data_IF_019437055191
#
_entry.id   IF_019437055191
#
_cell.length_a   1.000
_cell.length_b   1.000
_cell.length_c   1.000
_cell.angle_alpha   90.00
_cell.angle_beta   90.00
_cell.angle_gamma   90.00
#
_symmetry.space_group_name_H-M   'P 1'
#
loop_
_entity.id
_entity.type
_entity.pdbx_description
1 polymer ?
#
# COMPACT_ATOMS: atom_id res chain seq x y z
N UNK A 1 -2.73 30.22 -1.74
CA UNK A 1 -3.57 29.44 -0.41
C UNK A 1 -2.83 28.05 0.04
N UNK A 2 -2.70 27.75 1.06
CA UNK A 2 -1.96 27.32 1.78
C UNK A 2 -3.18 26.03 2.35
N UNK A 3 -3.44 25.06 1.80
CA UNK A 3 -4.36 24.31 1.86
C UNK A 3 -3.46 23.04 3.13
N UNK A 4 -4.09 23.32 4.20
CA UNK A 4 -4.16 22.41 5.44
C UNK A 4 -3.41 21.61 5.18
N UNK A 5 -2.05 21.10 6.02
CA UNK A 5 -0.56 20.03 5.92
C UNK A 5 -1.23 18.96 6.53
N UNK A 6 -2.58 19.07 6.79
CA UNK A 6 -3.12 17.68 8.20
C UNK A 6 -4.08 17.04 7.58
N UNK A 7 -4.13 16.46 6.52
CA UNK A 7 -4.40 15.22 5.67
C UNK A 7 -3.85 14.22 5.38
N UNK A 8 -4.78 13.16 5.28
CA UNK A 8 -3.73 11.84 5.34
C UNK A 8 -3.99 11.57 3.60
N UNK A 9 -2.76 11.48 2.76
CA UNK A 9 -2.77 11.11 1.10
C UNK A 9 -2.87 9.85 1.12
N UNK A 10 -3.18 9.19 0.31
CA UNK A 10 -2.80 7.89 -0.86
C UNK A 10 -2.72 8.17 -2.12
N UNK A 11 -1.96 7.08 -2.58
CA UNK A 11 -1.73 6.74 -4.17
C UNK A 11 -2.51 5.31 -4.22
N UNK A 12 -3.47 5.56 -5.54
CA UNK A 12 -4.75 4.65 -6.03
C UNK A 12 -3.54 3.35 -6.80
N UNK A 13 -3.45 2.55 -6.81
CA UNK A 13 -2.80 1.11 -7.67
C UNK A 13 -4.06 0.56 -8.21
N UNK A 14 -4.49 0.69 -9.40
CA UNK A 14 -5.61 -0.39 -9.85
C UNK A 14 -5.03 -1.31 -11.08
N UNK A 15 -5.29 -2.15 -11.01
CA UNK A 15 -5.16 -3.31 -12.05
C UNK A 15 -5.98 -2.28 -13.72
N UNK A 16 -5.55 -2.55 -14.75
CA UNK A 16 -5.61 -1.81 -16.21
C UNK A 16 -7.55 -2.51 -16.26
N UNK A 17 -7.72 -3.20 -16.06
CA UNK A 17 -8.69 -4.32 -16.65
C UNK A 17 -9.92 -4.64 -15.70
N UNK A 18 -9.62 -3.78 -14.65
CA UNK A 18 -10.75 -3.83 -13.45
C UNK A 18 -12.37 -3.15 -13.69
N UNK A 19 -13.22 -3.85 -13.32
CA UNK A 19 -14.43 -3.45 -14.12
C UNK A 19 -14.99 -2.39 -13.03
N UNK A 20 -16.10 -1.41 -13.22
CA UNK A 20 -16.41 -0.13 -13.21
C UNK A 20 -16.49 -0.01 -11.59
N UNK A 21 -17.32 -1.39 -11.21
CA UNK A 21 -17.83 -1.49 -10.07
C UNK A 21 -16.55 -1.53 -8.86
N UNK A 22 -15.89 -2.36 -9.40
CA UNK A 22 -14.76 -2.49 -8.58
C UNK A 22 -13.64 -0.92 -8.03
N UNK A 23 -13.63 -0.58 -9.49
CA UNK A 23 -13.05 0.22 -9.09
C UNK A 23 -13.89 1.61 -8.36
N UNK A 24 -15.19 1.50 -8.07
CA UNK A 24 -15.99 2.15 -7.50
C UNK A 24 -15.66 1.90 -5.97
N UNK A 25 -15.58 0.78 -6.04
CA UNK A 25 -15.30 -0.20 -4.58
C UNK A 25 -13.98 0.62 -4.17
N UNK A 26 -13.44 0.30 -4.60
CA UNK A 26 -12.16 0.76 -4.27
C UNK A 26 -11.71 2.42 -3.68
N UNK A 27 -12.31 3.11 -4.63
CA UNK A 27 -12.44 4.62 -3.94
C UNK A 27 -12.93 4.65 -2.85
N UNK A 28 -14.18 4.07 -2.92
CA UNK A 28 -14.70 4.41 -1.44
C UNK A 28 -14.22 3.52 -0.58
N UNK A 29 -13.95 2.46 -0.63
CA UNK A 29 -12.86 1.89 0.63
C UNK A 29 -11.97 2.78 1.23
N UNK A 30 -10.79 3.69 0.32
CA UNK A 30 -9.87 4.27 0.36
C UNK A 30 -10.56 5.62 1.36
N UNK A 31 -11.51 6.15 0.72
CA UNK A 31 -12.13 7.29 1.44
C UNK A 31 -12.64 6.79 2.88
N UNK A 32 -13.17 5.92 2.97
CA UNK A 32 -13.74 4.96 4.15
C UNK A 32 -12.56 4.75 5.28
N UNK A 33 -11.40 4.32 5.04
CA UNK A 33 -9.76 4.12 5.41
C UNK A 33 -9.22 6.11 5.60
N UNK A 34 -10.56 6.99 5.43
CA UNK A 34 -9.95 8.44 6.20
C UNK A 34 -8.82 9.07 5.00
N UNK A 35 -8.25 8.37 4.08
CA UNK A 35 -7.58 9.03 2.71
C UNK A 35 -8.10 9.86 2.48
N UNK A 36 -7.36 10.49 1.39
CA UNK A 36 -7.57 11.50 0.22
C UNK A 36 -6.85 10.97 -0.64
N UNK A 37 -7.30 10.29 -2.02
CA UNK A 37 -6.90 9.92 -2.95
C UNK A 37 -6.25 11.14 -3.91
N UNK A 38 -4.93 11.14 -3.79
CA UNK A 38 -3.81 12.20 -4.21
C UNK A 38 -3.78 11.99 -5.76
N UNK A 39 -3.94 10.66 -6.50
CA UNK A 39 -3.13 9.79 -7.89
C UNK A 39 -3.65 8.59 -7.61
N UNK A 40 -4.07 8.13 -9.28
CA UNK A 40 -4.61 7.17 -9.30
C UNK A 40 -4.05 6.49 -10.74
N UNK A 41 -3.20 5.77 -10.60
CA UNK A 41 -2.38 4.89 -11.26
C UNK A 41 -2.40 3.58 -11.71
N UNK A 42 -3.12 3.24 -13.05
CA UNK A 42 -3.28 2.00 -13.70
C UNK A 42 -1.98 1.12 -13.92
N UNK A 43 -2.43 -0.04 -13.81
CA UNK A 43 -0.99 -1.23 -14.07
C UNK A 43 -1.77 -2.33 -14.55
N UNK A 44 -0.85 -2.68 -15.48
CA UNK A 44 -0.97 -4.54 -16.22
C UNK A 44 0.01 -5.18 -15.00
N UNK A 45 -0.24 -6.04 -14.42
CA UNK A 45 0.25 -7.23 -13.76
C UNK A 45 1.11 -8.11 -14.98
N UNK A 46 2.60 -7.93 -14.32
CA UNK A 46 3.78 -8.91 -15.14
C UNK A 46 3.82 -10.35 -14.76
N UNK A 47 3.04 -11.25 -14.56
CA UNK A 47 2.95 -13.00 -14.12
C UNK A 47 3.96 -12.64 -12.52
N UNK A 48 5.36 -13.19 -12.34
CA UNK A 48 5.65 -13.23 -11.35
C UNK A 48 6.12 -11.83 -10.30
N UNK A 49 6.08 -10.53 -11.16
CA UNK A 49 5.97 -8.87 -10.67
C UNK A 49 4.72 -8.41 -10.58
N UNK A 50 4.46 -7.61 -9.92
CA UNK A 50 3.34 -7.28 -9.95
C UNK A 50 3.67 -5.83 -11.04
N UNK A 51 4.81 -4.87 -10.92
CA UNK A 51 5.03 -3.71 -11.90
C UNK A 51 5.52 -4.07 -12.72
N UNK A 52 6.25 -3.02 -14.27
CA UNK A 52 7.24 -3.45 -14.57
C UNK A 52 8.45 -2.43 -13.68
N UNK A 53 9.84 -2.51 -14.72
CA UNK A 53 10.69 -1.39 -14.05
C UNK A 53 10.27 0.32 -14.21
N UNK A 54 10.01 0.45 -15.36
CA UNK A 54 9.19 1.45 -15.92
C UNK A 54 8.07 1.94 -15.03
N UNK A 55 7.01 1.41 -14.72
CA UNK A 55 5.85 1.81 -13.96
C UNK A 55 6.11 1.90 -12.38
N UNK A 56 6.87 1.29 -11.82
CA UNK A 56 7.83 1.45 -10.57
C UNK A 56 8.16 2.73 -10.29
N UNK A 57 8.93 2.87 -11.42
CA UNK A 57 9.57 4.10 -11.71
C UNK A 57 8.38 5.87 -11.35
N UNK A 58 7.79 5.74 -12.24
CA UNK A 58 6.73 6.20 -12.50
C UNK A 58 6.06 6.39 -10.79
N UNK A 59 5.21 5.50 -10.12
CA UNK A 59 5.05 5.08 -8.75
C UNK A 59 5.79 5.94 -8.13
N UNK A 60 6.96 5.73 -7.94
CA UNK A 60 7.96 5.96 -6.91
C UNK A 60 8.28 8.12 -7.21
N UNK A 61 8.14 8.39 -8.47
CA UNK A 61 7.99 9.81 -9.04
C UNK A 61 6.88 10.15 -8.30
N UNK A 62 5.45 9.75 -8.56
CA UNK A 62 3.91 10.57 -8.36
C UNK A 62 4.37 10.48 -6.33
N UNK A 63 5.07 8.97 -5.86
CA UNK A 63 4.91 9.17 -4.55
C UNK A 63 5.83 10.96 -4.09
N UNK A 64 7.31 10.51 -4.94
CA UNK A 64 8.34 12.03 -4.05
C UNK A 64 7.28 13.28 -4.42
N UNK A 65 6.61 13.35 -5.30
CA UNK A 65 5.78 14.08 -5.74
C UNK A 65 4.98 15.08 -4.53
N UNK A 66 4.08 13.78 -3.98
CA UNK A 66 2.76 14.51 -2.97
C UNK A 66 3.51 14.03 -1.55
N UNK A 67 4.60 13.26 -1.42
CA UNK A 67 4.95 13.01 0.20
C UNK A 67 5.35 14.28 1.12
N UNK A 68 5.45 15.69 0.34
CA UNK A 68 5.92 16.38 1.21
C UNK A 68 4.50 17.51 1.72
N UNK A 69 3.18 17.14 0.98
CA UNK A 69 2.59 18.25 1.00
C UNK A 69 1.17 17.76 2.22
N UNK A 70 1.09 16.42 2.32
CA UNK A 70 0.31 15.44 3.34
C UNK A 70 1.07 15.09 4.58
N UNK A 71 0.63 14.97 5.92
CA UNK A 71 0.72 14.69 7.02
C UNK A 71 1.28 13.09 6.63
N UNK A 72 0.55 12.41 6.18
CA UNK A 72 0.89 11.09 6.16
C UNK A 72 0.69 10.46 4.36
N UNK A 73 1.27 9.46 3.87
CA UNK A 73 1.42 9.27 2.25
C UNK A 73 1.29 7.55 2.62
N UNK A 74 0.17 6.90 1.81
CA UNK A 74 0.31 5.29 1.38
C UNK A 74 0.09 4.95 0.26
N UNK A 75 1.02 3.94 -0.18
CA UNK A 75 0.26 3.37 -1.43
C UNK A 75 -0.49 2.21 -1.27
N UNK A 76 -1.93 2.30 -2.39
CA UNK A 76 -2.42 1.77 -1.63
C UNK A 76 -2.85 0.93 -3.02
N UNK A 77 -2.93 -0.70 -2.95
CA UNK A 77 -2.84 -1.19 -4.33
C UNK A 77 -4.09 -2.29 -4.45
N UNK A 78 -4.96 -1.69 -4.99
CA UNK A 78 -6.33 -2.67 -5.06
C UNK A 78 -6.14 -3.99 -5.36
N UNK A 79 -5.01 -4.93 -5.70
CA UNK A 79 -5.22 -5.89 -5.62
C UNK A 79 -4.01 -7.09 -4.95
N UNK A 80 -4.53 -8.30 -4.88
CA UNK A 80 -3.54 -9.23 -3.92
C UNK A 80 -1.93 -8.86 -4.11
N UNK A 81 -1.44 -8.48 -3.24
CA UNK A 81 0.41 -8.46 -3.56
C UNK A 81 1.34 -9.68 -2.85
N UNK A 82 1.89 -10.11 -3.38
CA UNK A 82 3.16 -11.01 -2.81
C UNK A 82 3.80 -10.31 -1.80
N UNK A 83 4.23 -11.04 -1.32
CA UNK A 83 5.10 -10.42 -0.14
C UNK A 83 6.38 -9.62 -0.89
N UNK A 84 7.19 -10.46 -1.33
CA UNK A 84 8.25 -9.65 -2.57
C UNK A 84 7.94 -8.44 -3.53
N UNK A 85 6.68 -8.63 -3.87
CA UNK A 85 6.38 -6.98 -4.83
C UNK A 85 5.81 -6.25 -3.89
N UNK A 86 5.53 -6.38 -2.26
CA UNK A 86 5.35 -5.64 -1.32
C UNK A 86 6.62 -5.27 -0.77
N UNK A 87 7.28 -5.84 -0.47
CA UNK A 87 8.67 -5.17 -0.44
C UNK A 87 9.22 -4.70 -0.97
N UNK A 88 9.33 -4.63 -2.46
CA UNK A 88 9.86 -4.08 -3.50
C UNK A 88 9.46 -2.71 -3.54
N UNK A 89 8.04 -2.27 -3.39
CA UNK A 89 7.04 -1.46 -3.55
C UNK A 89 7.23 0.10 -1.99
N UNK A 90 7.81 -0.90 -1.22
CA UNK A 90 7.63 -0.49 0.44
C UNK A 90 9.14 0.37 0.05
N UNK A 91 10.17 -0.28 -0.47
CA UNK A 91 11.59 0.01 -0.10
C UNK A 91 12.14 1.11 -1.26
N UNK A 92 11.24 0.33 -2.34
CA UNK A 92 11.31 1.96 -3.57
C UNK A 92 10.30 3.51 -3.51
N UNK A 93 9.38 2.94 -2.46
CA UNK A 93 8.57 4.31 -2.24
C UNK A 93 9.02 4.99 -1.33
N UNK A 94 9.54 4.48 -0.03
CA UNK A 94 9.52 4.55 1.34
C UNK A 94 8.58 4.83 1.67
N UNK A 95 7.04 4.77 0.92
CA UNK A 95 5.46 4.61 2.39
C UNK A 95 5.76 3.50 2.79
N UNK A 96 4.35 3.62 3.46
CA UNK A 96 3.37 2.22 3.66
C UNK A 96 2.35 1.74 2.59
N UNK A 97 2.56 0.84 2.23
CA UNK A 97 1.89 -0.41 1.20
C UNK A 97 0.72 -0.58 1.75
N UNK A 98 -0.56 -0.28 1.19
CA UNK A 98 -1.87 -1.02 1.94
C UNK A 98 -2.13 -2.27 0.46
N UNK A 99 -2.47 -3.17 1.03
CA UNK A 99 -3.46 -4.14 -0.06
C UNK A 99 -4.59 -4.28 0.05
N UNK A 100 -5.32 -5.03 -0.66
CA UNK A 100 -6.85 -4.75 -0.13
C UNK A 100 -7.10 -5.03 1.46
N UNK A 101 -6.56 -6.16 2.34
CA UNK A 101 -6.40 -7.02 3.05
C UNK A 101 -6.07 -5.56 4.61
N UNK A 102 -4.87 -5.38 4.25
CA UNK A 102 -4.52 -4.20 5.20
C UNK A 102 -5.55 -3.28 5.05
N UNK A 103 -5.88 -2.32 3.97
CA UNK A 103 -7.05 -1.94 3.68
C UNK A 103 -8.65 -1.85 4.36
N UNK A 104 -8.82 -3.13 4.31
CA UNK A 104 -9.93 -3.12 5.40
C UNK A 104 -9.83 -3.40 6.91
N UNK A 105 -8.53 -4.47 7.15
CA UNK A 105 -8.38 -3.94 8.60
C UNK A 105 -7.92 -2.62 9.08
N UNK A 106 -7.19 -2.14 8.12
CA UNK A 106 -7.51 -0.63 8.76
C UNK A 106 -8.68 0.16 8.77
N UNK A 107 -9.43 0.01 8.01
CA UNK A 107 -11.10 0.44 8.12
C UNK A 107 -11.64 0.31 9.14
N UNK A 108 -12.07 -1.22 9.51
CA UNK A 108 -12.14 -1.87 10.82
C UNK A 108 -11.78 -1.57 12.07
N UNK A 109 -10.44 -0.97 12.46
CA UNK A 109 -9.17 -0.16 13.60
C UNK A 109 -10.47 0.66 13.24
N UNK A 110 -10.87 1.79 12.78
CA UNK A 110 -11.48 2.48 12.80
C UNK A 110 -12.66 2.67 13.33
N UNK A 111 -13.26 1.66 13.06
CA UNK A 111 -14.46 1.43 13.56
C UNK A 111 -15.19 0.39 15.07
N UNK A 112 -13.54 -0.30 15.28
CA UNK A 112 -13.63 -1.30 16.23
C UNK A 112 -13.85 -0.32 18.13
N UNK A 113 -15.31 -0.39 18.07
CA UNK A 113 -15.47 -0.09 19.64
C UNK A 113 -14.79 -0.73 20.81
N UNK A 114 -14.97 -2.42 20.69
CA UNK A 114 -14.10 -3.07 21.91
C UNK A 114 -12.96 -3.41 21.87
N UNK A 115 -12.32 -3.86 23.00
CA UNK A 115 -10.80 -4.23 23.36
C UNK A 115 -10.93 -5.74 22.32
N UNK A 116 -11.61 -6.75 22.74
CA UNK A 116 -11.29 -8.07 21.90
C UNK A 116 -11.29 -7.64 20.16
N UNK A 117 -12.40 -6.85 19.91
CA UNK A 117 -12.12 -6.70 17.99
C UNK A 117 -10.83 -6.22 17.68
N UNK A 118 -10.26 -5.05 18.31
CA UNK A 118 -9.41 -4.27 18.42
C UNK A 118 -8.06 -5.13 18.22
N UNK A 119 -8.22 -6.11 19.47
CA UNK A 119 -6.74 -7.05 19.33
C UNK A 119 -6.56 -8.47 18.59
N UNK A 120 -8.05 -8.88 17.61
CA UNK A 120 -8.28 -9.59 16.71
C UNK A 120 -8.00 -9.23 15.03
N UNK A 121 -7.99 -7.62 15.13
CA UNK A 121 -7.45 -6.98 14.02
C UNK A 121 -6.08 -6.94 14.20
N UNK A 122 -5.86 -6.74 15.30
CA UNK A 122 -3.94 -6.23 15.40
C UNK A 122 -3.73 -7.89 15.22
N UNK A 123 -3.95 -8.66 15.48
CA UNK A 123 -3.88 -10.31 15.33
C UNK A 123 -3.89 -10.50 14.26
N UNK A 124 -4.56 -10.06 13.15
CA UNK A 124 -4.82 -10.42 11.97
C UNK A 124 -4.20 -9.33 11.09
N UNK A 125 -3.60 -8.02 11.38
CA UNK A 125 -2.60 -7.62 10.59
C UNK A 125 -0.96 -8.43 11.00
N UNK A 126 -0.79 -8.72 11.79
CA UNK A 126 0.79 -9.16 12.42
C UNK A 126 0.46 -10.49 11.72
N UNK A 127 -0.29 -11.11 11.28
CA UNK A 127 -0.72 -12.49 10.71
C UNK A 127 -0.26 -12.40 9.26
N UNK A 128 -0.89 -11.10 8.57
CA UNK A 128 -0.95 -10.72 7.12
C UNK A 128 0.46 -10.35 6.73
N UNK A 129 1.22 -9.61 7.99
CA UNK A 129 2.29 -8.56 7.86
C UNK A 129 3.65 -9.99 7.96
N UNK A 130 3.58 -10.92 8.67
CA UNK A 130 4.74 -12.20 8.98
C UNK A 130 5.27 -12.30 7.67
N UNK A 131 4.80 -12.99 6.68
CA UNK A 131 5.04 -13.08 5.64
C UNK A 131 6.34 -12.01 4.75
N UNK A 132 5.38 -11.16 4.68
CA UNK A 132 6.27 -9.75 4.28
C UNK A 132 7.38 -9.33 4.70
N UNK A 133 7.56 -9.55 6.15
CA UNK A 133 8.78 -9.28 7.33
C UNK A 133 9.89 -10.47 7.10
N UNK A 134 9.54 -11.57 6.86
CA UNK A 134 10.29 -12.56 6.54
C UNK A 134 11.19 -12.65 5.28
N UNK A 135 10.26 -12.20 4.07
CA UNK A 135 10.91 -11.86 3.07
C UNK A 135 11.97 -10.21 2.76
N UNK A 136 11.34 -9.51 3.97
CA UNK A 136 12.46 -8.34 3.78
C UNK A 136 13.30 -8.91 4.70
N UNK A 137 13.64 -9.39 5.76
CA UNK A 137 15.08 -9.87 6.29
C UNK A 137 15.77 -10.93 5.57
N UNK A 138 15.18 -11.89 4.59
CA UNK A 138 15.60 -12.57 3.62
C UNK A 138 16.48 -11.57 2.64
N UNK A 139 15.79 -10.68 2.15
CA UNK A 139 16.40 -9.84 1.06
C UNK A 139 17.62 -8.67 1.61
N UNK A 140 17.12 -8.19 2.91
CA UNK A 140 18.26 -7.48 3.73
C UNK A 140 19.98 -8.21 3.61
N UNK A 141 19.84 -9.60 4.21
CA UNK A 141 20.45 -10.72 4.38
C UNK A 141 21.17 -10.59 3.19
N UNK A 142 20.64 -11.43 1.91
CA UNK A 142 21.24 -11.50 0.73
C UNK A 142 22.08 -10.06 0.21
N UNK A 143 21.46 -8.70 0.68
CA UNK A 143 22.52 -7.66 0.44
C UNK A 143 23.63 -7.40 0.82
N UNK A 144 23.41 -8.02 2.39
CA UNK A 144 24.65 -8.07 3.37
C UNK A 144 25.58 -9.18 3.06
N UNK A 145 25.14 -10.20 2.60
CA UNK A 145 26.31 -11.04 2.17
C UNK A 145 26.83 -10.53 1.29
N UNK A 146 28.46 -9.79 0.98
CA UNK A 146 29.26 -9.98 -0.08
C UNK A 146 28.82 -10.98 -0.96
N UNK A 147 29.38 -11.37 -1.69
CA UNK A 147 29.55 -12.66 -2.42
C UNK A 147 30.95 -13.28 -2.35
N UNK A 148 31.22 -14.29 -2.40
CA UNK A 148 32.55 -15.17 -2.22
C UNK A 148 33.23 -13.70 -3.29
#
# INVERSE_FOLDING_TARGET
>A
MKKNSYYRGAILLLPKHLPKWLVREAFALVESAQYTILDVVKYKRLGPKLLSEAKLKEVVEIVEQYKKDVYELKLVVYDEIKPRDYTTLMIETGVEVLDRTLLILEIFSLHAGSKEAKLQIELATLKHRLPIVREFIRRSKLKELPGF
#
